data_IF_491503502681
#
_entry.id   IF_491503502681
#
_cell.length_a   1.000
_cell.length_b   1.000
_cell.length_c   1.000
_cell.angle_alpha   90.00
_cell.angle_beta   90.00
_cell.angle_gamma   90.00
#
_symmetry.space_group_name_H-M   'P 1'
#
loop_
_entity.id
_entity.type
_entity.pdbx_description
1 polymer ?
#
# COMPACT_ATOMS: atom_id res chain seq x y z
N UNK A 1 -96.70 7.76 -30.22
CA UNK A 1 -95.75 9.19 -30.57
C UNK A 1 -94.21 9.06 -30.42
N UNK A 2 -93.82 8.38 -31.70
CA UNK A 2 -92.77 10.10 -32.14
C UNK A 2 -91.59 9.96 -31.51
N UNK A 3 -90.39 9.53 -32.87
CA UNK A 3 -90.32 10.28 -34.01
C UNK A 3 -89.24 9.12 -34.88
N UNK A 4 -89.76 9.16 -36.12
CA UNK A 4 -88.89 8.73 -37.06
C UNK A 4 -87.50 9.39 -37.73
N UNK A 5 -86.82 9.17 -38.53
CA UNK A 5 -86.49 9.41 -39.68
C UNK A 5 -84.52 9.07 -39.45
N UNK A 6 -84.05 7.83 -40.32
CA UNK A 6 -83.83 8.06 -41.93
C UNK A 6 -82.58 8.85 -42.05
N UNK A 7 -81.90 8.56 -42.78
CA UNK A 7 -82.01 7.44 -44.28
C UNK A 7 -80.76 7.02 -44.57
N UNK A 8 -80.73 5.87 -45.16
CA UNK A 8 -80.24 5.51 -46.56
C UNK A 8 -78.82 6.03 -46.87
N UNK A 9 -78.15 5.08 -47.94
CA UNK A 9 -78.00 3.98 -47.85
C UNK A 9 -76.49 3.34 -48.55
N UNK A 10 -76.25 1.91 -48.40
CA UNK A 10 -75.84 1.09 -49.53
C UNK A 10 -74.73 1.67 -51.04
N UNK A 11 -73.31 1.53 -51.35
CA UNK A 11 -73.13 -0.17 -52.00
C UNK A 11 -71.44 0.08 -52.53
N UNK A 12 -71.02 -0.88 -52.67
CA UNK A 12 -70.19 -1.64 -53.47
C UNK A 12 -68.80 -1.32 -53.86
N UNK A 13 -67.76 -1.67 -54.14
CA UNK A 13 -67.35 -3.59 -54.66
C UNK A 13 -66.14 -3.84 -55.05
N UNK A 14 -65.55 -5.39 -54.42
CA UNK A 14 -64.75 -5.96 -54.65
C UNK A 14 -63.58 -5.23 -55.57
N UNK A 15 -62.23 -6.03 -55.11
CA UNK A 15 -61.05 -6.76 -55.75
C UNK A 15 -59.98 -7.58 -55.02
N UNK A 16 -59.63 -8.49 -55.08
CA UNK A 16 -58.85 -9.28 -54.62
C UNK A 16 -57.42 -9.75 -55.08
N UNK A 17 -56.37 -9.24 -54.40
CA UNK A 17 -54.68 -9.66 -54.26
C UNK A 17 -53.77 -9.89 -55.83
N UNK A 18 -52.53 -9.96 -55.73
CA UNK A 18 -51.61 -10.69 -54.85
C UNK A 18 -49.98 -10.16 -54.66
N UNK A 19 -49.54 -10.31 -53.46
CA UNK A 19 -47.76 -9.76 -53.40
C UNK A 19 -47.68 -9.10 -52.05
N UNK A 20 -46.39 -9.30 -51.43
CA UNK A 20 -45.68 -10.54 -50.95
C UNK A 20 -44.47 -10.19 -49.57
N UNK A 21 -43.61 -10.80 -48.81
CA UNK A 21 -44.16 -10.91 -47.34
C UNK A 21 -42.42 -10.12 -46.86
N UNK A 22 -42.91 -10.22 -45.44
CA UNK A 22 -41.53 -10.08 -44.99
C UNK A 22 -41.35 -8.89 -43.79
N UNK A 23 -40.91 -9.44 -42.26
CA UNK A 23 -40.54 -8.60 -41.13
C UNK A 23 -40.90 -10.13 -40.02
N UNK A 24 -40.19 -10.70 -39.37
CA UNK A 24 -40.28 -11.71 -38.72
C UNK A 24 -40.62 -11.44 -37.20
N UNK A 25 -41.81 -12.66 -36.58
CA UNK A 25 -41.84 -12.65 -35.04
C UNK A 25 -40.76 -13.07 -34.55
N UNK A 26 -40.48 -12.36 -33.36
CA UNK A 26 -39.84 -12.14 -32.77
C UNK A 26 -40.05 -13.08 -31.50
N UNK A 27 -39.14 -13.98 -30.40
CA UNK A 27 -39.26 -14.28 -29.37
C UNK A 27 -40.72 -14.18 -28.75
N UNK A 28 -41.49 -12.71 -28.75
CA UNK A 28 -42.43 -12.22 -27.93
C UNK A 28 -43.36 -13.20 -28.10
N UNK A 29 -44.07 -14.15 -29.20
CA UNK A 29 -45.53 -14.85 -28.77
C UNK A 29 -45.02 -16.17 -28.44
N UNK A 30 -43.82 -16.49 -27.46
CA UNK A 30 -43.69 -17.83 -26.75
C UNK A 30 -44.53 -17.76 -25.53
N UNK A 31 -45.53 -18.60 -25.30
CA UNK A 31 -46.19 -18.25 -24.10
C UNK A 31 -45.42 -19.19 -22.96
N UNK A 32 -44.96 -17.92 -21.82
CA UNK A 32 -43.96 -18.36 -20.86
C UNK A 32 -45.25 -18.61 -19.53
N UNK A 33 -44.73 -19.60 -17.99
CA UNK A 33 -44.92 -19.45 -17.43
C UNK A 33 -44.76 -18.46 -16.07
N UNK A 34 -45.76 -18.40 -15.27
CA UNK A 34 -45.65 -16.74 -14.20
C UNK A 34 -44.49 -16.65 -13.76
N UNK A 35 -43.78 -18.38 -13.41
CA UNK A 35 -42.52 -18.60 -12.97
C UNK A 35 -41.63 -18.12 -13.79
N UNK A 36 -41.37 -18.02 -15.11
CA UNK A 36 -40.19 -17.78 -15.96
C UNK A 36 -39.97 -16.26 -16.26
N UNK A 37 -41.24 -14.96 -15.85
CA UNK A 37 -41.14 -13.64 -15.50
C UNK A 37 -40.82 -13.38 -14.30
N UNK A 38 -40.69 -14.28 -13.33
CA UNK A 38 -40.38 -13.68 -11.97
C UNK A 38 -38.65 -13.52 -11.77
N UNK A 39 -38.25 -14.70 -12.46
CA UNK A 39 -36.77 -14.78 -12.12
C UNK A 39 -35.85 -14.12 -13.43
N UNK A 40 -36.68 -13.30 -14.24
CA UNK A 40 -36.01 -13.02 -15.33
C UNK A 40 -36.76 -11.32 -15.65
N UNK A 41 -36.70 -10.65 -14.57
CA UNK A 41 -37.41 -9.27 -14.45
C UNK A 41 -37.17 -8.53 -15.75
N UNK A 42 -35.26 -8.15 -15.63
CA UNK A 42 -34.46 -7.22 -16.47
C UNK A 42 -35.35 -7.18 -18.04
N UNK A 43 -36.07 -8.53 -18.05
CA UNK A 43 -36.30 -8.55 -19.87
C UNK A 43 -37.53 -7.45 -19.81
N UNK A 44 -38.29 -6.67 -18.85
CA UNK A 44 -39.85 -6.56 -19.11
C UNK A 44 -39.95 -5.39 -18.70
N UNK A 45 -38.92 -4.43 -18.13
CA UNK A 45 -39.10 -3.20 -17.49
C UNK A 45 -38.57 -2.17 -19.03
N UNK A 46 -39.60 -1.56 -19.11
CA UNK A 46 -39.92 0.10 -19.57
C UNK A 46 -38.64 0.86 -19.55
N UNK A 47 -37.66 0.88 -19.96
CA UNK A 47 -36.51 2.06 -19.62
C UNK A 47 -37.16 3.49 -19.05
N UNK A 48 -37.44 3.77 -17.88
CA UNK A 48 -37.79 4.93 -17.61
C UNK A 48 -36.58 5.84 -17.47
N UNK A 49 -36.71 7.17 -18.44
CA UNK A 49 -35.93 7.63 -18.84
C UNK A 49 -35.26 8.29 -17.76
N UNK A 50 -35.96 9.11 -16.72
CA UNK A 50 -35.68 9.88 -15.86
C UNK A 50 -35.10 9.18 -14.64
N UNK A 51 -34.79 7.65 -14.55
CA UNK A 51 -34.67 6.99 -13.63
C UNK A 51 -32.73 6.52 -13.78
N UNK A 52 -32.58 6.14 -15.74
CA UNK A 52 -31.82 5.73 -15.94
C UNK A 52 -30.83 7.27 -16.50
N UNK A 53 -31.62 8.45 -15.91
CA UNK A 53 -30.42 10.01 -16.34
C UNK A 53 -30.24 9.81 -14.97
N UNK A 54 -30.72 9.85 -13.57
CA UNK A 54 -29.76 10.03 -12.49
C UNK A 54 -29.47 8.81 -12.27
N UNK A 55 -29.14 7.74 -12.70
CA UNK A 55 -28.30 6.26 -12.71
C UNK A 55 -26.98 6.58 -13.11
N UNK A 56 -27.39 7.48 -14.17
CA UNK A 56 -25.83 7.04 -15.58
C UNK A 56 -25.08 8.84 -14.60
N UNK A 57 -25.89 9.40 -14.04
CA UNK A 57 -25.21 10.80 -13.33
C UNK A 57 -24.29 9.98 -11.82
N UNK A 58 -25.65 9.79 -11.17
CA UNK A 58 -24.78 9.35 -9.77
C UNK A 58 -23.28 8.23 -10.26
N UNK A 59 -23.44 7.78 -10.94
CA UNK A 59 -22.33 6.46 -11.91
C UNK A 59 -20.92 7.36 -11.96
N UNK A 60 -21.34 8.36 -13.02
CA UNK A 60 -20.17 9.73 -13.27
C UNK A 60 -20.05 10.47 -12.09
N UNK A 61 -20.77 10.88 -11.36
CA UNK A 61 -20.24 11.26 -10.10
C UNK A 61 -19.51 10.39 -9.36
N UNK A 62 -19.90 9.33 -8.98
CA UNK A 62 -19.23 8.26 -8.13
C UNK A 62 -17.72 7.84 -8.74
N UNK A 63 -17.73 8.05 -10.07
CA UNK A 63 -15.94 7.44 -11.05
C UNK A 63 -14.77 8.92 -10.85
N UNK A 64 -15.66 10.18 -11.22
CA UNK A 64 -14.86 11.17 -10.96
C UNK A 64 -14.99 11.72 -9.50
N UNK A 65 -15.00 11.66 -8.51
CA UNK A 65 -14.82 11.16 -7.41
C UNK A 65 -13.83 10.32 -6.70
N UNK A 66 -13.40 9.02 -7.06
CA UNK A 66 -12.66 7.69 -6.93
C UNK A 66 -11.59 8.37 -7.55
N UNK A 67 -11.68 9.26 -9.10
CA UNK A 67 -10.33 10.07 -9.57
C UNK A 67 -9.95 10.89 -9.03
N UNK A 68 -10.58 11.63 -8.16
CA UNK A 68 -10.02 12.60 -7.40
C UNK A 68 -9.14 12.66 -6.43
N UNK A 69 -10.00 11.14 -5.42
CA UNK A 69 -9.21 10.46 -4.67
C UNK A 69 -8.02 9.89 -5.01
N UNK A 70 -7.96 9.48 -6.14
CA UNK A 70 -6.38 8.71 -6.48
C UNK A 70 -5.73 9.73 -6.81
N UNK A 71 -6.21 10.76 -7.51
CA UNK A 71 -5.07 12.01 -7.86
C UNK A 71 -4.57 12.87 -6.93
N UNK A 72 -5.77 13.10 -5.27
CA UNK A 72 -4.93 13.53 -4.01
C UNK A 72 -4.12 12.49 -3.10
N UNK A 73 -4.25 11.13 -3.80
CA UNK A 73 -3.10 10.30 -2.93
C UNK A 73 -1.79 10.38 -3.68
N UNK A 74 -1.86 10.92 -5.04
CA UNK A 74 -0.49 10.54 -5.65
C UNK A 74 0.42 12.11 -5.15
N UNK A 75 -0.34 13.23 -5.04
CA UNK A 75 0.89 13.99 -4.19
C UNK A 75 1.32 14.14 -2.70
N UNK A 76 0.85 12.81 -2.35
CA UNK A 76 0.97 12.55 -0.55
C UNK A 76 2.99 11.72 -0.85
N UNK A 77 3.50 12.18 -1.85
CA UNK A 77 4.82 11.22 -2.05
C UNK A 77 5.78 10.70 -0.99
N UNK A 78 5.26 9.29 -0.52
CA UNK A 78 6.07 8.66 0.14
C UNK A 78 5.95 7.02 0.02
N UNK A 79 6.19 6.37 -1.39
CA UNK A 79 6.09 5.43 -1.26
C UNK A 79 7.54 4.57 -2.16
N UNK A 80 8.22 3.41 -1.78
CA UNK A 80 8.33 2.45 -2.48
C UNK A 80 7.72 1.71 -2.98
N UNK A 81 8.13 1.20 -4.59
CA UNK A 81 7.02 0.62 -5.60
C UNK A 81 7.65 -1.20 -5.23
N UNK A 82 6.39 -1.65 -5.24
CA UNK A 82 5.92 -3.21 -5.43
C UNK A 82 5.40 -3.31 -6.03
N UNK A 83 5.36 -4.42 -7.02
CA UNK A 83 4.23 -4.58 -8.09
C UNK A 83 3.31 -4.61 -7.62
N UNK A 84 1.97 -4.13 -8.45
CA UNK A 84 0.75 -4.27 -8.50
C UNK A 84 -0.20 -5.12 -7.23
N UNK A 85 -0.55 -4.03 -6.12
CA UNK A 85 -1.49 -3.85 -5.43
C UNK A 85 -1.39 -2.39 -4.45
N UNK A 86 -2.37 -1.72 -4.56
CA UNK A 86 -1.97 -0.47 -4.08
C UNK A 86 -2.80 -0.44 -2.67
N UNK A 87 -1.93 -1.09 -1.21
CA UNK A 87 -2.42 -0.86 0.03
C UNK A 87 -2.00 0.14 0.58
N UNK A 88 -3.08 1.05 0.88
CA UNK A 88 -2.67 2.09 1.77
C UNK A 88 -1.94 1.54 3.01
N UNK A 89 -0.68 1.64 2.96
CA UNK A 89 0.53 1.72 4.14
C UNK A 89 0.06 2.11 5.44
N UNK A 90 -0.77 1.73 6.39
CA UNK A 90 -0.90 2.41 7.61
C UNK A 90 0.14 2.27 8.55
N UNK A 91 1.02 3.21 8.73
CA UNK A 91 2.40 3.23 9.39
C UNK A 91 2.08 2.84 10.83
N UNK A 92 2.23 1.92 10.97
CA UNK A 92 1.98 1.81 12.95
C UNK A 92 4.00 2.26 13.02
N UNK A 93 3.90 3.22 13.32
CA UNK A 93 5.31 3.72 14.20
C UNK A 93 5.05 3.48 15.44
N UNK A 94 5.92 2.85 16.06
CA UNK A 94 5.59 2.76 17.85
C UNK A 94 6.81 3.43 18.36
N UNK A 95 7.52 4.21 17.82
CA UNK A 95 8.18 5.03 18.62
C UNK A 95 8.63 6.32 17.66
N UNK A 96 8.37 7.27 18.30
CA UNK A 96 8.77 8.84 17.75
C UNK A 96 9.94 9.47 18.70
N UNK A 97 11.00 9.72 18.24
CA UNK A 97 12.10 10.92 18.87
C UNK A 97 11.40 12.44 19.67
N UNK A 98 11.46 12.59 20.71
CA UNK A 98 11.03 14.41 20.25
C UNK A 98 12.46 15.01 20.17
N UNK A 99 11.85 15.73 18.88
CA UNK A 99 12.89 16.84 18.27
C UNK A 99 13.07 18.41 19.37
N UNK A 100 12.10 18.53 20.65
CA UNK A 100 12.04 19.89 21.34
C UNK A 100 11.18 18.98 22.72
N UNK A 101 11.37 20.01 23.89
CA UNK A 101 11.12 20.08 24.62
C UNK A 101 9.79 20.01 25.03
N UNK A 102 8.67 19.31 25.15
CA UNK A 102 7.30 19.98 26.17
C UNK A 102 6.94 19.51 27.13
N UNK A 103 6.12 20.43 27.26
CA UNK A 103 5.41 20.99 29.28
C UNK A 103 3.92 20.79 28.40
N UNK A 104 3.31 19.46 29.00
CA UNK A 104 1.64 20.07 29.05
C UNK A 104 1.26 21.08 29.72
N UNK A 105 0.21 21.25 28.72
CA UNK A 105 -0.39 22.66 28.81
C UNK A 105 -2.06 22.24 29.43
N UNK A 106 -2.35 21.01 28.79
CA UNK A 106 -3.60 20.27 29.58
C UNK A 106 -3.33 19.25 30.32
N UNK A 107 -4.54 18.58 30.80
CA UNK A 107 -4.21 17.26 31.55
C UNK A 107 -4.20 16.21 31.00
N UNK A 108 -4.51 15.63 29.38
CA UNK A 108 -4.97 14.84 28.79
C UNK A 108 -3.51 15.22 27.84
N UNK A 109 -2.66 15.82 28.21
CA UNK A 109 -1.17 16.13 27.39
C UNK A 109 -0.24 15.20 27.88
N UNK A 110 1.02 14.80 27.38
CA UNK A 110 2.06 14.60 27.69
C UNK A 110 3.41 15.02 27.81
N UNK A 111 4.00 15.39 28.88
CA UNK A 111 4.92 16.14 28.80
C UNK A 111 6.41 15.22 28.50
N UNK A 112 7.51 15.58 28.02
CA UNK A 112 8.54 15.10 27.76
C UNK A 112 9.80 16.19 27.07
N UNK A 113 10.85 15.27 27.17
CA UNK A 113 12.20 16.13 26.68
C UNK A 113 13.07 15.81 25.20
N UNK A 114 13.50 16.54 25.20
CA UNK A 114 14.39 16.49 23.63
C UNK A 114 14.87 15.27 23.84
N UNK A 115 14.96 14.36 22.85
CA UNK A 115 15.74 12.97 22.83
C UNK A 115 14.49 12.19 23.32
N UNK A 116 13.80 11.78 24.04
CA UNK A 116 13.12 10.82 24.67
C UNK A 116 12.49 10.32 23.46
N UNK A 117 12.68 8.94 23.93
CA UNK A 117 11.92 7.88 23.11
C UNK A 117 10.41 7.82 23.45
N UNK A 118 9.25 7.86 22.45
CA UNK A 118 7.75 8.10 22.58
C UNK A 118 7.09 6.73 22.22
N UNK A 119 6.22 6.16 23.18
CA UNK A 119 5.97 5.20 22.10
C UNK A 119 4.33 5.78 21.64
N UNK A 120 4.20 5.68 20.61
CA UNK A 120 3.15 6.42 19.84
C UNK A 120 2.34 5.26 19.44
N UNK A 121 0.83 5.75 20.00
CA UNK A 121 -0.23 4.98 20.29
C UNK A 121 -1.63 5.05 19.52
N UNK A 122 -1.89 5.85 19.41
CA UNK A 122 -2.69 6.43 17.82
C UNK A 122 -2.17 7.55 17.13
N UNK A 123 -2.49 7.82 15.83
CA UNK A 123 -2.41 8.85 14.90
C UNK A 123 -3.38 9.32 13.98
N UNK A 124 -4.13 8.29 14.37
CA UNK A 124 -5.58 8.34 13.59
C UNK A 124 -6.45 9.52 13.56
N UNK A 125 -6.75 9.97 15.11
CA UNK A 125 -7.47 10.73 15.28
C UNK A 125 -7.40 12.32 14.63
N UNK A 126 -5.98 12.65 14.68
CA UNK A 126 -5.65 14.32 14.55
C UNK A 126 -4.33 14.01 13.90
N UNK A 127 -3.72 15.00 12.72
CA UNK A 127 -2.76 15.23 11.87
C UNK A 127 -1.59 16.11 12.89
N UNK A 128 -2.13 16.62 13.92
CA UNK A 128 -1.79 18.02 14.68
C UNK A 128 -1.20 17.32 16.27
N UNK A 129 -2.24 16.10 16.59
CA UNK A 129 -1.52 15.42 17.60
C UNK A 129 -1.74 13.82 18.14
N UNK A 130 -1.12 13.55 18.24
CA UNK A 130 -0.72 11.79 18.14
C UNK A 130 -0.82 11.32 20.04
N UNK A 131 -1.17 10.51 20.31
CA UNK A 131 -1.70 9.69 21.57
C UNK A 131 -0.40 9.20 21.77
N UNK A 132 0.18 9.37 22.33
CA UNK A 132 1.56 8.35 23.30
C UNK A 132 1.57 7.94 24.36
N UNK A 133 2.70 7.10 24.94
CA UNK A 133 2.86 6.46 26.35
C UNK A 133 4.51 7.00 26.61
N UNK A 134 4.76 7.35 27.83
CA UNK A 134 6.29 7.67 28.01
C UNK A 134 6.19 7.41 29.46
N UNK A 135 7.22 6.38 29.88
CA UNK A 135 7.53 5.63 31.70
C UNK A 135 5.88 5.20 32.28
N UNK A 136 4.72 4.61 31.34
CA UNK A 136 3.64 3.93 31.24
C UNK A 136 2.77 5.26 32.32
N UNK A 137 2.65 6.48 31.44
CA UNK A 137 2.14 7.28 31.39
C UNK A 137 1.43 7.93 30.06
N UNK A 138 0.58 7.84 29.56
CA UNK A 138 -0.26 8.29 28.50
C UNK A 138 -0.84 9.80 28.28
N UNK A 139 -0.54 10.19 26.72
CA UNK A 139 -1.50 11.24 26.88
C UNK A 139 -0.98 11.83 25.57
N UNK A 140 -1.69 13.34 24.94
CA UNK A 140 -1.56 13.56 23.53
C UNK A 140 -0.09 14.35 23.83
N UNK A 141 0.84 14.19 22.59
CA UNK A 141 1.85 14.70 22.26
C UNK A 141 1.90 15.21 21.06
N UNK A 142 2.50 16.45 20.92
CA UNK A 142 2.47 17.72 19.01
C UNK A 142 2.80 16.65 17.82
N UNK A 143 2.64 16.67 17.06
CA UNK A 143 3.38 15.69 16.30
C UNK A 143 4.34 16.17 15.33
N UNK A 144 4.47 17.56 15.33
CA UNK A 144 5.67 18.76 14.47
C UNK A 144 7.06 18.58 15.96
N UNK A 145 6.41 17.99 17.16
CA UNK A 145 8.07 18.15 18.07
C UNK A 145 8.33 16.48 18.58
N UNK A 146 8.05 15.82 17.17
CA UNK A 146 8.58 14.81 16.74
C UNK A 146 8.83 14.32 15.95
N UNK A 147 10.02 13.11 16.01
CA UNK A 147 10.30 12.78 14.60
C UNK A 147 9.96 11.29 14.77
N UNK A 148 9.29 10.47 13.48
CA UNK A 148 8.62 9.12 13.71
C UNK A 148 9.63 8.36 13.40
N UNK A 149 10.48 7.55 13.94
CA UNK A 149 11.90 6.76 14.14
C UNK A 149 10.74 5.54 12.63
N UNK A 150 10.84 5.81 11.87
CA UNK A 150 10.69 4.30 10.68
C UNK A 150 12.22 3.46 10.50
N UNK A 151 12.04 2.58 11.20
CA UNK A 151 12.81 1.75 11.77
C UNK A 151 12.75 0.68 9.74
N UNK A 152 13.84 0.94 9.28
CA UNK A 152 14.43 0.18 8.16
C UNK A 152 14.10 -1.42 8.30
N UNK A 153 13.57 -2.12 9.50
CA UNK A 153 13.21 -3.31 9.93
C UNK A 153 11.69 -3.09 9.66
N UNK A 154 11.48 -2.47 10.05
CA UNK A 154 9.73 -2.56 10.05
C UNK A 154 8.91 -2.31 8.39
N UNK A 155 8.24 -3.81 8.57
CA UNK A 155 7.69 -3.44 6.62
C UNK A 155 6.37 -3.53 6.92
N UNK A 156 5.82 -3.29 8.08
CA UNK A 156 4.22 -3.07 7.74
C UNK A 156 3.21 -4.14 7.53
N UNK A 157 2.13 -3.96 6.59
CA UNK A 157 1.16 -5.26 6.21
C UNK A 157 2.27 -6.19 4.59
N UNK A 158 3.19 -6.67 4.82
CA UNK A 158 4.08 -7.22 3.82
C UNK A 158 3.42 -8.77 4.35
N UNK A 159 3.60 -9.79 2.95
CA UNK A 159 2.90 -10.83 3.13
C UNK A 159 3.75 -11.53 3.60
N UNK A 160 3.67 -13.04 4.13
CA UNK A 160 4.31 -14.16 4.40
C UNK A 160 4.89 -14.20 3.16
N UNK A 161 5.04 -14.82 2.16
CA UNK A 161 5.58 -14.86 0.55
C UNK A 161 6.35 -13.81 0.44
N UNK A 162 6.39 -12.43 0.57
CA UNK A 162 6.77 -11.69 -0.25
C UNK A 162 7.70 -11.05 0.86
N UNK A 163 8.33 -11.60 2.39
CA UNK A 163 8.93 -10.73 3.40
C UNK A 163 9.95 -12.91 2.99
N UNK A 164 9.17 -13.16 2.83
CA UNK A 164 10.29 -14.83 2.18
C UNK A 164 10.75 -14.50 0.92
N UNK A 165 10.73 -14.13 -0.60
CA UNK A 165 11.11 -13.28 -1.57
C UNK A 165 11.84 -12.07 -0.98
N UNK A 166 12.02 -11.07 -0.47
CA UNK A 166 13.11 -10.30 0.14
C UNK A 166 14.20 -10.61 0.56
N UNK A 167 14.11 -11.92 1.61
CA UNK A 167 14.99 -11.98 2.59
C UNK A 167 15.69 -13.37 2.14
N UNK A 168 15.09 -14.27 1.58
CA UNK A 168 15.77 -15.12 0.48
C UNK A 168 17.11 -15.08 -0.09
N UNK A 169 17.27 -13.74 -0.69
CA UNK A 169 18.96 -13.29 -1.12
C UNK A 169 19.04 -12.40 -0.40
N UNK A 170 19.22 -12.42 0.64
CA UNK A 170 19.64 -11.21 1.57
C UNK A 170 20.82 -12.13 2.41
N UNK A 171 22.02 -11.52 3.22
CA UNK A 171 22.56 -12.29 4.32
C UNK A 171 21.95 -12.68 5.19
N UNK A 172 22.81 -13.93 5.72
CA UNK A 172 21.91 -14.56 7.55
C UNK A 172 21.87 -13.63 8.50
N UNK A 173 20.82 -13.69 8.97
CA UNK A 173 20.54 -13.07 9.68
C UNK A 173 19.63 -11.58 9.59
N UNK A 174 19.69 -11.45 7.98
CA UNK A 174 19.06 -10.13 7.63
C UNK A 174 17.23 -10.15 8.09
N UNK A 175 16.60 -9.14 8.22
CA UNK A 175 15.39 -9.57 9.28
C UNK A 175 14.04 -8.44 8.48
N UNK A 176 12.95 -9.00 8.82
CA UNK A 176 12.26 -7.75 8.94
C UNK A 176 10.97 -7.68 9.90
N UNK A 177 10.03 -6.84 10.51
CA UNK A 177 8.80 -7.28 11.02
C UNK A 177 7.62 -6.58 10.12
N UNK A 178 6.80 -7.40 10.38
CA UNK A 178 5.53 -7.68 9.65
C UNK A 178 4.38 -7.62 10.58
N UNK A 179 3.55 -6.96 10.01
CA UNK A 179 2.02 -7.27 11.04
C UNK A 179 1.70 -9.26 10.29
N UNK A 180 1.10 -9.55 11.45
CA UNK A 180 1.03 -11.51 11.60
C UNK A 180 -0.67 -11.75 10.36
N UNK A 181 0.17 -11.92 9.33
CA UNK A 181 -1.58 -12.35 8.74
C UNK A 181 -2.48 -13.64 9.58
N UNK A 182 -2.04 -14.53 10.13
CA UNK A 182 -3.12 -15.28 10.85
C UNK A 182 -3.25 -14.72 12.22
N UNK A 183 -2.84 -13.62 12.71
CA UNK A 183 -3.15 -12.76 13.59
C UNK A 183 -3.41 -11.47 13.87
N UNK A 184 -5.02 -10.67 13.48
CA UNK A 184 -5.29 -9.30 13.48
C UNK A 184 -4.21 -8.70 14.34
N UNK A 185 -3.67 -7.86 14.34
CA UNK A 185 -3.31 -7.27 15.63
C UNK A 185 -2.01 -7.48 15.98
N UNK A 186 -1.05 -8.98 15.69
CA UNK A 186 -0.03 -9.14 16.26
C UNK A 186 1.17 -8.48 15.43
N UNK A 187 2.21 -9.03 15.39
CA UNK A 187 3.84 -8.86 14.77
C UNK A 187 4.41 -10.13 14.23
N UNK A 188 4.32 -10.98 13.46
CA UNK A 188 5.58 -11.40 12.65
C UNK A 188 6.96 -10.98 12.73
N UNK A 189 8.30 -11.55 13.28
CA UNK A 189 9.15 -11.02 12.94
C UNK A 189 10.08 -12.34 11.76
N UNK A 190 10.31 -11.72 10.63
CA UNK A 190 10.55 -13.16 10.05
C UNK A 190 12.26 -12.86 9.64
N UNK A 191 12.83 -13.73 9.74
CA UNK A 191 14.62 -13.81 9.64
C UNK A 191 15.06 -14.75 8.53
N UNK A 192 16.39 -14.61 7.36
CA UNK A 192 17.25 -15.54 6.42
C UNK A 192 17.40 -16.03 7.75
N UNK A 193 18.07 -16.95 7.84
CA UNK A 193 18.34 -18.49 8.01
C UNK A 193 18.81 -19.64 7.24
N UNK A 194 19.80 -19.71 7.06
CA UNK A 194 20.51 -20.95 6.03
C UNK A 194 19.72 -20.57 4.92
N UNK A 195 18.92 -22.15 3.87
CA UNK A 195 18.53 -21.95 2.90
C UNK A 195 17.27 -21.18 2.84
N UNK A 196 16.56 -20.86 4.03
CA UNK A 196 15.23 -20.50 4.15
C UNK A 196 15.18 -19.07 4.82
N UNK A 197 13.66 -18.61 5.06
CA UNK A 197 13.56 -17.65 6.22
C UNK A 197 12.78 -18.21 7.12
N UNK A 198 13.13 -18.20 8.50
CA UNK A 198 12.00 -18.49 9.72
C UNK A 198 11.23 -17.13 10.17
N UNK A 199 10.12 -17.74 10.89
CA UNK A 199 9.13 -16.77 11.35
C UNK A 199 8.53 -16.92 12.52
N UNK A 200 8.65 -15.90 13.38
CA UNK A 200 8.77 -15.62 15.07
C UNK A 200 7.68 -14.94 15.18
N UNK A 201 6.79 -15.45 15.88
CA UNK A 201 5.44 -14.72 16.40
C UNK A 201 5.89 -13.88 17.58
N UNK A 202 5.52 -12.30 17.46
CA UNK A 202 6.15 -11.70 18.38
C UNK A 202 4.25 -11.72 19.38
N UNK A 203 4.28 -12.09 20.48
CA UNK A 203 3.76 -12.21 21.63
C UNK A 203 3.66 -10.56 22.51
N UNK A 204 2.25 -10.55 23.45
CA UNK A 204 2.01 -9.69 24.14
C UNK A 204 1.80 -10.38 25.51
N UNK A 205 1.69 -9.50 26.00
CA UNK A 205 1.64 -10.25 27.46
C UNK A 205 0.34 -8.88 27.50
N UNK A 206 -0.39 -9.40 29.19
CA UNK A 206 -1.56 -8.48 29.64
C UNK A 206 -1.33 -7.07 29.82
N UNK A 207 0.16 -6.78 30.01
CA UNK A 207 0.75 -5.55 30.46
C UNK A 207 1.01 -4.82 29.13
N UNK A 208 1.06 -5.63 27.73
CA UNK A 208 1.45 -5.08 26.62
C UNK A 208 2.82 -5.06 26.34
N UNK A 209 3.44 -5.89 27.13
CA UNK A 209 5.16 -6.50 26.72
C UNK A 209 5.45 -6.80 25.60
N UNK A 210 6.51 -7.32 24.86
CA UNK A 210 6.29 -7.59 23.65
C UNK A 210 7.70 -8.63 23.84
N UNK A 211 7.67 -10.00 23.28
CA UNK A 211 8.02 -10.93 23.68
C UNK A 211 8.20 -12.34 22.38
N UNK A 212 9.31 -12.51 21.79
CA UNK A 212 9.50 -14.15 21.47
C UNK A 212 9.55 -15.18 22.23
N UNK A 213 10.15 -15.08 23.69
CA UNK A 213 9.87 -16.34 24.26
C UNK A 213 9.69 -16.10 26.04
N UNK A 214 11.13 -15.71 26.40
CA UNK A 214 11.36 -15.98 28.00
C UNK A 214 11.45 -14.02 28.44
N UNK A 215 11.95 -13.81 27.70
CA UNK A 215 12.76 -11.98 27.69
C UNK A 215 11.13 -11.20 27.42
N UNK A 216 11.37 -10.38 27.87
CA UNK A 216 9.91 -9.47 27.80
C UNK A 216 10.51 -7.92 27.80
N UNK A 217 9.81 -7.21 26.59
CA UNK A 217 10.35 -6.03 25.84
C UNK A 217 9.18 -4.72 26.15
N UNK A 218 8.95 -3.54 26.26
CA UNK A 218 8.23 -2.44 26.19
C UNK A 218 7.82 -2.21 24.54
N UNK A 219 8.88 -2.33 23.89
CA UNK A 219 8.57 -2.41 22.83
C UNK A 219 9.40 -3.26 21.56
N UNK A 220 8.51 -3.29 20.31
CA UNK A 220 9.80 -4.05 19.14
C UNK A 220 11.05 -3.90 19.12
N UNK A 221 11.39 -2.52 19.41
CA UNK A 221 12.89 -1.56 19.15
C UNK A 221 13.56 -2.37 20.21
N UNK A 222 13.43 -2.49 21.80
CA UNK A 222 14.10 -2.99 22.23
C UNK A 222 14.14 -4.64 22.52
N UNK A 223 13.20 -5.25 21.65
CA UNK A 223 12.89 -7.06 21.09
C UNK A 223 14.19 -6.69 20.24
N UNK A 224 14.01 -5.72 18.82
CA UNK A 224 15.08 -6.02 17.81
C UNK A 224 16.55 -5.84 18.41
N UNK A 225 16.73 -5.02 19.37
CA UNK A 225 17.92 -4.23 19.94
C UNK A 225 18.91 -5.66 20.24
N UNK A 226 17.95 -6.32 21.67
CA UNK A 226 18.20 -7.28 22.18
C UNK A 226 18.80 -8.65 20.92
N UNK A 227 18.30 -9.10 20.17
CA UNK A 227 18.28 -9.91 19.34
C UNK A 227 19.29 -9.44 18.60
N UNK A 228 19.94 -8.25 18.39
CA UNK A 228 21.27 -8.11 17.45
C UNK A 228 22.39 -8.97 18.24
N UNK A 229 22.08 -9.62 19.47
CA UNK A 229 23.61 -10.05 20.43
C UNK A 229 22.91 -11.40 21.11
N UNK A 230 21.92 -11.58 21.22
CA UNK A 230 20.90 -13.03 21.45
C UNK A 230 19.96 -13.23 20.42
N UNK A 231 20.02 -14.77 20.40
CA UNK A 231 19.43 -15.65 19.72
C UNK A 231 17.98 -15.57 19.32
N UNK A 232 17.42 -15.39 18.48
CA UNK A 232 15.54 -15.73 18.00
C UNK A 232 15.24 -17.19 18.35
N UNK A 233 16.26 -17.81 18.20
CA UNK A 233 16.00 -19.27 18.13
C UNK A 233 16.30 -19.99 19.11
N UNK A 234 15.81 -21.08 19.98
CA UNK A 234 16.13 -22.00 21.12
C UNK A 234 17.06 -23.11 20.51
N UNK A 235 17.05 -23.38 19.14
CA UNK A 235 17.83 -24.23 18.55
C UNK A 235 19.27 -24.26 17.88
N UNK A 236 19.03 -23.15 17.00
CA UNK A 236 20.41 -22.27 16.31
C UNK A 236 20.50 -21.12 16.72
N UNK A 237 21.20 -20.90 16.63
CA UNK A 237 22.17 -19.51 16.78
C UNK A 237 21.66 -18.05 16.05
N UNK A 238 20.64 -17.94 15.98
CA UNK A 238 20.04 -16.86 14.43
C UNK A 238 19.95 -15.41 15.28
N UNK A 239 20.90 -14.28 15.00
CA UNK A 239 21.00 -13.29 15.47
C UNK A 239 20.53 -11.88 14.49
N UNK A 240 19.75 -11.40 14.88
CA UNK A 240 19.29 -9.53 14.11
C UNK A 240 20.47 -9.50 13.41
N UNK A 241 20.26 -9.01 11.80
CA UNK A 241 21.09 -8.19 11.47
C UNK A 241 20.80 -6.96 10.42
N UNK A 242 20.52 -5.94 10.48
CA UNK A 242 20.07 -4.95 9.45
C UNK A 242 19.94 -5.59 7.73
N UNK A 243 19.11 -5.49 7.31
CA UNK A 243 19.39 -5.66 5.94
C UNK A 243 19.98 -4.25 5.80
N UNK A 244 21.28 -4.23 5.23
CA UNK A 244 22.11 -3.11 4.29
C UNK A 244 21.49 -3.13 3.11
N UNK A 245 21.20 -2.19 2.54
CA UNK A 245 20.82 -1.68 1.08
C UNK A 245 22.44 -2.71 0.18
N UNK A 246 21.53 -3.43 -0.48
CA UNK A 246 23.17 -4.62 -0.93
C UNK A 246 23.68 -3.23 -2.03
N UNK A 247 25.08 -2.60 -1.68
CA UNK A 247 25.89 -1.58 -2.13
C UNK A 247 26.07 -2.67 -3.60
N UNK A 248 24.92 -1.90 -4.59
CA UNK A 248 25.45 -2.64 -6.17
C UNK A 248 26.49 -2.17 -6.37
N UNK A 249 27.85 -2.56 -6.16
CA UNK A 249 28.71 -2.09 -6.77
C UNK A 249 29.04 -2.04 -8.33
N UNK A 250 29.38 -1.18 -8.75
CA UNK A 250 29.52 -1.27 -10.16
C UNK A 250 31.17 -0.58 -10.92
N UNK A 251 32.02 -1.27 -11.63
CA UNK A 251 33.14 -1.13 -11.83
C UNK A 251 32.81 -0.10 -13.46
N UNK A 252 34.01 0.85 -13.47
CA UNK A 252 33.97 1.99 -14.40
C UNK A 252 34.44 1.31 -15.36
N UNK A 253 34.04 1.32 -16.86
CA UNK A 253 34.30 1.08 -17.84
C UNK A 253 35.56 1.94 -19.00
N UNK A 254 35.15 3.10 -18.51
CA UNK A 254 35.57 4.25 -19.40
C UNK A 254 35.61 5.44 -17.95
N UNK A 255 36.69 6.38 -18.54
CA UNK A 255 37.03 7.47 -17.53
C UNK A 255 36.02 8.26 -18.13
N UNK A 256 35.03 8.65 -16.80
CA UNK A 256 34.41 10.20 -17.12
C UNK A 256 34.89 11.44 -16.26
N UNK A 257 34.69 12.12 -16.99
CA UNK A 257 35.05 13.99 -16.42
C UNK A 257 33.66 14.52 -16.60
N UNK A 258 33.20 15.28 -15.55
CA UNK A 258 31.76 16.27 -14.91
C UNK A 258 31.75 16.83 -16.12
N UNK A 259 30.56 17.17 -17.00
CA UNK A 259 30.68 18.42 -17.66
C UNK A 259 29.65 19.02 -16.76
N UNK A 260 28.64 18.73 -16.29
CA UNK A 260 27.39 19.48 -15.90
C UNK A 260 27.77 19.41 -14.10
N UNK A 261 27.35 20.21 -12.99
CA UNK A 261 27.18 20.59 -11.52
C UNK A 261 26.56 19.47 -11.01
N UNK A 262 26.83 18.11 -10.04
CA UNK A 262 26.38 17.49 -9.90
C UNK A 262 26.78 15.69 -10.13
N UNK A 263 27.96 16.28 -11.37
CA UNK A 263 27.71 14.29 -11.65
C UNK A 263 29.48 14.08 -10.58
N UNK A 264 29.93 13.01 -10.96
CA UNK A 264 30.48 12.18 -10.30
C UNK A 264 32.06 11.65 -11.43
N UNK A 265 32.75 12.56 -10.86
CA UNK A 265 34.20 12.04 -11.68
C UNK A 265 34.49 10.69 -10.92
N UNK A 266 35.42 10.01 -12.32
CA UNK A 266 35.47 8.58 -12.00
C UNK A 266 36.37 8.01 -12.94
N UNK A 267 37.95 7.03 -12.93
CA UNK A 267 38.71 6.77 -13.83
C UNK A 267 38.00 5.13 -14.37
N UNK A 268 38.47 4.54 -15.37
CA UNK A 268 38.49 3.47 -15.59
C UNK A 268 39.03 2.44 -14.57
N UNK A 269 38.37 1.35 -13.79
CA UNK A 269 38.51 0.43 -13.06
C UNK A 269 38.27 0.83 -11.64
N UNK A 270 37.80 1.86 -11.55
CA UNK A 270 37.41 2.36 -9.73
C UNK A 270 35.85 1.70 -9.69
N UNK A 271 35.45 1.71 -8.81
CA UNK A 271 34.65 0.61 -7.85
C UNK A 271 33.07 1.89 -7.59
N UNK A 272 32.64 1.78 -7.86
CA UNK A 272 31.07 3.03 -7.40
C UNK A 272 30.00 1.98 -6.71
N UNK A 273 29.92 2.52 -5.93
CA UNK A 273 28.85 2.39 -5.27
C UNK A 273 27.40 2.85 -5.57
N UNK A 274 26.48 2.04 -5.63
CA UNK A 274 25.14 3.01 -6.76
C UNK A 274 24.27 2.91 -5.62
N UNK A 275 23.56 4.20 -5.20
CA UNK A 275 22.80 4.64 -4.64
C UNK A 275 21.38 5.12 -5.14
N UNK A 276 21.45 5.49 -6.29
CA UNK A 276 19.97 5.54 -7.33
C UNK A 276 19.89 5.04 -8.90
N UNK A 277 19.31 3.63 -9.20
CA UNK A 277 19.31 3.78 -10.48
C UNK A 277 17.63 3.81 -11.13
N UNK A 278 16.99 4.75 -10.68
CA UNK A 278 15.52 4.79 -11.06
C UNK A 278 15.56 5.50 -12.32
N UNK A 279 16.68 5.92 -12.99
CA UNK A 279 16.87 6.27 -14.10
C UNK A 279 17.84 5.52 -15.12
N UNK A 280 17.04 4.97 -16.43
CA UNK A 280 17.55 3.81 -17.44
C UNK A 280 19.19 4.54 -17.77
N UNK A 281 19.38 5.84 -17.72
CA UNK A 281 20.46 5.92 -18.41
C UNK A 281 21.23 6.95 -16.95
N UNK A 282 21.06 7.34 -16.37
CA UNK A 282 21.70 8.32 -15.15
C UNK A 282 21.83 7.53 -13.83
N UNK A 283 22.74 7.33 -13.38
CA UNK A 283 22.53 6.66 -12.20
C UNK A 283 23.22 7.47 -10.94
N UNK A 284 22.59 7.82 -9.61
CA UNK A 284 23.49 8.47 -8.70
C UNK A 284 24.27 7.20 -7.92
N UNK A 285 25.60 7.73 -7.69
CA UNK A 285 26.63 6.81 -6.82
C UNK A 285 27.68 7.46 -6.33
N UNK A 286 28.09 6.94 -5.44
CA UNK A 286 29.53 7.45 -4.40
C UNK A 286 30.32 6.51 -4.07
N UNK A 287 31.33 7.35 -4.05
CA UNK A 287 33.14 6.86 -4.59
C UNK A 287 34.11 7.98 -3.58
N UNK A 288 33.82 7.25 -2.21
CA UNK A 288 34.32 7.65 -0.94
C UNK A 288 33.72 8.71 -0.50
N UNK A 289 34.56 10.02 -0.56
CA UNK A 289 33.29 11.01 0.04
C UNK A 289 33.15 12.00 -1.06
N UNK A 290 32.71 11.28 -2.09
CA UNK A 290 31.92 11.87 -3.28
C UNK A 290 30.86 11.42 -3.87
N UNK A 291 29.84 11.87 -3.91
CA UNK A 291 28.49 11.86 -4.61
C UNK A 291 28.03 12.30 -6.08
N UNK A 292 27.74 11.67 -6.98
CA UNK A 292 27.12 12.10 -7.95
C UNK A 292 26.94 11.94 -9.27
N UNK A 293 25.93 12.13 -10.46
CA UNK A 293 25.24 11.63 -11.73
C UNK A 293 26.72 10.78 -12.23
N UNK A 294 26.40 9.72 -12.90
CA UNK A 294 26.95 9.08 -13.77
C UNK A 294 26.21 8.49 -14.88
N UNK A 295 26.84 8.10 -16.23
CA UNK A 295 26.11 7.52 -16.94
C UNK A 295 26.14 6.05 -16.79
N UNK A 296 25.02 4.91 -16.96
CA UNK A 296 24.90 4.05 -16.72
C UNK A 296 25.75 3.27 -17.83
N UNK A 297 25.50 3.51 -18.61
CA UNK A 297 26.74 2.77 -20.52
C UNK A 297 27.62 2.73 -19.72
N UNK A 298 28.22 3.49 -18.80
CA UNK A 298 30.04 3.79 -18.75
C UNK A 298 30.80 2.68 -17.35
N UNK A 299 29.44 1.53 -16.69
CA UNK A 299 29.82 0.75 -15.98
C UNK A 299 29.15 -0.68 -16.07
N UNK A 300 29.70 -1.28 -14.95
CA UNK A 300 29.39 -2.89 -15.44
C UNK A 300 28.97 -3.43 -14.28
N UNK A 301 28.30 -4.16 -13.71
CA UNK A 301 27.87 -4.72 -12.51
C UNK A 301 29.02 -5.11 -11.92
N UNK A 302 29.71 -5.18 -10.74
CA UNK A 302 31.14 -5.56 -10.29
C UNK A 302 30.44 -6.63 -9.14
N UNK A 303 31.32 -7.79 -9.50
CA UNK A 303 30.54 -8.84 -8.54
C UNK A 303 32.19 -9.45 -7.88
N UNK A 304 31.88 -9.31 -6.57
CA UNK A 304 33.28 -9.72 -5.64
C UNK A 304 33.42 -11.53 -5.21
#
# INVERSE_FOLDING_TARGET
MGSKNSSTPAQVKSAQTPSEPGVGEGIKSIPTTGVFKAVNFELYVKPNLTIMTFGVVAIVCSAAYLAYMKSQLKESKTYIAIADDVVPVRLLNMEAVAKHDFNATAEDELSFRKGQILKVLNMEDDMNWFRAELDGRDGLIPSNYIEMKSHEWYYGRITRADAEKLLLNKHEGAFLIRVSESSPGDFSLSVKCGDGVQHFKVLRDAQGKFFLWVVKFNSLNELVEYHRSASVSRSHDIKLKDMTPEEFLVQALYDFTPQEHGELEFKRGDVITVTDRSDQHWWTGEMGNRRGLFPATYVAPYHT
#
